data_IF_342502040162
#
_entry.id   IF_342502040162
#
_cell.length_a   1.000
_cell.length_b   1.000
_cell.length_c   1.000
_cell.angle_alpha   90.00
_cell.angle_beta   90.00
_cell.angle_gamma   90.00
#
_symmetry.space_group_name_H-M   'P 1'
#
loop_
_entity.id
_entity.type
_entity.pdbx_description
1 polymer ?
#
# COMPACT_ATOMS: atom_id res chain seq x y z
N UNK A 1 15.77 -3.95 -25.20
CA UNK A 1 15.22 -2.48 -24.34
C UNK A 1 14.83 -3.18 -22.95
N UNK A 2 15.33 -2.87 -21.74
CA UNK A 2 15.71 -4.11 -20.92
C UNK A 2 14.82 -3.90 -19.87
N UNK A 3 13.53 -3.45 -20.17
CA UNK A 3 12.39 -3.59 -19.25
C UNK A 3 12.44 -2.05 -18.33
N UNK A 4 13.67 -1.67 -18.02
CA UNK A 4 14.06 -0.67 -16.71
C UNK A 4 12.93 0.72 -16.79
N UNK A 5 12.38 0.57 -15.40
CA UNK A 5 11.44 1.75 -15.00
C UNK A 5 12.38 2.98 -14.95
N UNK A 6 12.15 3.97 -15.81
CA UNK A 6 13.05 5.12 -15.17
C UNK A 6 12.16 6.35 -14.97
N UNK A 7 12.58 7.13 -13.62
CA UNK A 7 11.40 8.51 -13.68
C UNK A 7 10.09 8.40 -13.23
N UNK A 8 9.32 6.98 -12.53
CA UNK A 8 8.46 6.87 -12.38
C UNK A 8 8.20 7.82 -10.82
N UNK A 9 7.42 8.62 -10.79
CA UNK A 9 7.46 9.39 -9.40
C UNK A 9 7.06 8.43 -7.98
N UNK A 10 6.35 7.36 -8.49
CA UNK A 10 5.74 6.34 -7.64
C UNK A 10 5.13 4.82 -8.08
N UNK A 11 6.41 3.81 -7.48
CA UNK A 11 5.78 2.34 -8.34
C UNK A 11 4.94 1.74 -7.43
N UNK A 12 4.20 0.78 -8.05
CA UNK A 12 2.81 0.18 -7.23
C UNK A 12 3.06 -1.12 -8.04
N UNK A 13 3.00 -2.49 -7.25
CA UNK A 13 2.51 -3.58 -8.07
C UNK A 13 1.44 -4.28 -7.65
N UNK A 14 0.77 -5.03 -8.51
CA UNK A 14 0.03 -6.13 -7.68
C UNK A 14 0.40 -7.49 -8.06
N UNK A 15 0.02 -8.39 -6.58
CA UNK A 15 0.97 -9.13 -6.29
C UNK A 15 1.07 -10.94 -7.64
N UNK A 16 0.72 -10.25 -8.79
CA UNK A 16 1.27 -11.52 -9.66
C UNK A 16 2.48 -11.15 -10.50
N UNK A 17 3.32 -12.51 -9.92
CA UNK A 17 4.74 -12.17 -10.61
C UNK A 17 5.94 -11.44 -10.28
N UNK A 18 5.91 -10.84 -8.81
CA UNK A 18 6.62 -10.25 -8.65
C UNK A 18 8.15 -10.67 -8.20
N UNK A 19 9.23 -10.67 -8.58
CA UNK A 19 10.42 -11.03 -8.09
C UNK A 19 11.28 -9.97 -7.43
N UNK A 20 11.64 -10.17 -6.17
CA UNK A 20 12.74 -9.61 -5.06
C UNK A 20 14.26 -10.33 -5.39
N UNK A 21 15.23 -9.32 -5.79
CA UNK A 21 16.28 -9.99 -5.63
C UNK A 21 17.32 -10.25 -4.51
N UNK A 22 18.47 -11.16 -4.41
CA UNK A 22 18.76 -10.83 -3.29
C UNK A 22 19.33 -10.26 -2.24
N UNK A 23 19.90 -9.16 -3.18
CA UNK A 23 19.85 -7.79 -2.65
C UNK A 23 19.55 -6.97 -1.92
N UNK A 24 18.05 -7.03 -2.78
CA UNK A 24 17.42 -6.14 -1.84
C UNK A 24 16.47 -6.77 -0.24
N UNK A 25 16.39 -7.64 -0.40
CA UNK A 25 16.53 -9.05 0.97
C UNK A 25 17.34 -8.57 1.79
N UNK A 26 18.51 -8.80 1.33
CA UNK A 26 19.62 -8.22 1.97
C UNK A 26 19.75 -6.91 3.03
N UNK A 27 19.69 -5.76 2.07
CA UNK A 27 19.59 -4.61 2.23
C UNK A 27 18.12 -4.35 3.78
N UNK A 28 17.12 -5.49 3.60
CA UNK A 28 15.96 -4.86 4.50
C UNK A 28 16.74 -5.65 6.06
N UNK A 29 17.26 -6.53 5.59
CA UNK A 29 17.92 -7.63 6.80
C UNK A 29 18.99 -6.43 7.59
N UNK A 30 19.59 -5.86 7.08
CA UNK A 30 21.19 -5.13 7.11
C UNK A 30 20.59 -3.81 8.28
N UNK A 31 19.89 -3.38 7.64
CA UNK A 31 18.49 -2.00 8.05
C UNK A 31 17.71 -2.54 9.05
N UNK A 32 17.68 -4.19 9.39
CA UNK A 32 17.08 -4.41 10.90
C UNK A 32 15.22 -4.16 10.48
N UNK A 33 14.96 -3.79 8.88
CA UNK A 33 13.92 -3.46 8.58
C UNK A 33 12.96 -5.25 7.71
N UNK A 34 11.75 -5.23 8.28
CA UNK A 34 10.74 -6.08 7.62
C UNK A 34 10.44 -5.61 6.40
N UNK A 35 11.07 -6.97 5.44
CA UNK A 35 10.56 -6.63 3.76
C UNK A 35 9.36 -6.49 3.64
N UNK A 36 8.53 -7.33 4.06
CA UNK A 36 6.82 -7.59 4.66
C UNK A 36 6.53 -6.81 5.17
N UNK A 37 5.07 -5.82 4.77
CA UNK A 37 4.58 -4.96 6.35
C UNK A 37 3.71 -6.09 7.13
N UNK A 38 4.18 -6.54 8.10
CA UNK A 38 3.14 -7.63 8.78
C UNK A 38 1.58 -7.09 8.84
N UNK A 39 1.23 -5.60 9.53
CA UNK A 39 0.34 -5.02 9.48
C UNK A 39 -0.30 -5.32 8.02
N UNK A 40 -0.01 -5.33 6.90
CA UNK A 40 -0.17 -5.86 6.15
C UNK A 40 -0.77 -7.24 5.34
N UNK A 41 -0.68 -8.23 6.38
CA UNK A 41 -0.53 -9.63 6.03
C UNK A 41 -1.46 -10.53 5.60
N UNK A 42 -2.73 -9.87 5.54
CA UNK A 42 -4.10 -9.93 5.28
C UNK A 42 -4.87 -9.55 3.87
N UNK A 43 -3.97 -8.33 3.09
CA UNK A 43 -4.74 -8.05 2.67
C UNK A 43 -3.59 -6.64 2.12
N UNK A 44 -3.23 -6.61 1.02
CA UNK A 44 -2.12 -4.97 0.65
C UNK A 44 -0.63 -5.54 1.30
N UNK A 45 -0.21 -6.66 0.76
CA UNK A 45 1.01 -7.00 0.65
C UNK A 45 2.00 -6.40 0.00
N UNK A 46 1.79 -6.68 -1.47
CA UNK A 46 2.70 -5.46 -1.94
C UNK A 46 2.49 -3.98 -2.19
N UNK A 47 1.17 -3.82 -2.10
CA UNK A 47 1.07 -2.47 -1.61
C UNK A 47 2.08 -1.36 -0.98
N UNK A 48 1.71 -2.34 0.48
CA UNK A 48 2.59 -1.93 1.33
C UNK A 48 4.29 -2.05 1.10
N UNK A 49 4.70 -3.12 -0.04
CA UNK A 49 6.37 -3.16 0.53
C UNK A 49 6.45 -1.65 -0.74
N UNK A 50 6.00 -1.63 -1.51
CA UNK A 50 6.33 -0.90 -2.87
C UNK A 50 6.32 0.48 -2.04
N UNK A 51 5.44 0.79 -0.81
CA UNK A 51 5.23 2.07 -0.26
C UNK A 51 6.61 1.86 0.36
N UNK A 52 7.12 1.05 1.10
CA UNK A 52 8.27 0.96 1.86
C UNK A 52 9.60 1.30 0.93
N UNK A 53 9.50 1.06 -0.63
CA UNK A 53 10.15 1.22 -1.45
C UNK A 53 10.41 2.61 -1.89
N UNK A 54 9.28 3.02 -2.21
CA UNK A 54 9.16 4.67 -3.01
C UNK A 54 9.20 5.61 -1.03
N UNK A 55 9.72 5.17 -0.32
CA UNK A 55 9.59 5.87 1.30
C UNK A 55 11.51 5.45 1.49
N UNK A 56 12.27 4.79 1.03
CA UNK A 56 13.40 4.55 0.71
C UNK A 56 14.21 5.22 -0.13
N UNK A 57 13.92 5.14 -1.34
CA UNK A 57 14.02 6.03 -2.48
C UNK A 57 14.30 7.32 -1.94
N UNK A 58 13.04 8.08 -1.64
CA UNK A 58 13.33 9.62 -1.41
C UNK A 58 14.09 9.61 -0.68
N UNK A 59 14.68 8.97 1.00
CA UNK A 59 15.73 8.94 1.69
C UNK A 59 17.26 8.66 1.64
N UNK A 60 17.49 7.60 0.97
CA UNK A 60 18.72 7.25 1.09
C UNK A 60 19.16 5.94 0.09
N UNK A 61 18.22 5.03 -1.24
CA UNK A 61 18.85 4.15 -1.74
C UNK A 61 17.88 4.15 -2.91
N UNK A 62 18.50 4.25 -4.15
CA UNK A 62 17.55 4.06 -5.28
C UNK A 62 17.16 2.82 -5.53
N UNK A 63 16.55 2.19 -6.05
CA UNK A 63 15.91 0.21 -6.64
C UNK A 63 16.26 0.51 -7.93
N UNK A 64 16.40 -0.58 -8.76
CA UNK A 64 16.19 -0.89 -9.99
C UNK A 64 15.10 -1.50 -9.77
N UNK A 65 14.46 -1.31 -10.91
CA UNK A 65 12.90 -1.95 -11.17
C UNK A 65 12.81 -2.18 -12.16
N UNK A 66 12.32 -3.43 -13.00
CA UNK A 66 11.92 -3.32 -14.38
C UNK A 66 11.07 -4.23 -14.51
N UNK A 67 10.30 -4.34 -15.62
CA UNK A 67 9.14 -5.65 -16.11
C UNK A 67 9.69 -5.35 -17.80
N UNK A 68 9.44 -6.65 -17.87
CA UNK A 68 10.14 -7.21 -19.65
C UNK A 68 8.32 -7.69 -20.23
N UNK A 69 7.08 -7.68 -19.40
CA UNK A 69 6.13 -7.65 -19.83
C UNK A 69 4.97 -6.73 -19.82
N UNK A 70 3.80 -5.89 -20.63
CA UNK A 70 2.86 -5.58 -19.83
C UNK A 70 1.32 -6.22 -19.99
N UNK A 71 0.99 -6.60 -19.40
CA UNK A 71 -0.90 -7.32 -19.17
C UNK A 71 -1.65 -5.87 -19.43
N UNK A 72 -2.50 -5.98 -20.61
CA UNK A 72 -3.48 -5.17 -20.88
C UNK A 72 -5.09 -5.43 -20.15
N UNK A 73 -4.91 -5.47 -18.39
CA UNK A 73 -5.89 -6.19 -17.36
C UNK A 73 -6.57 -4.86 -17.41
N UNK A 74 -8.11 -5.21 -17.24
CA UNK A 74 -9.29 -4.15 -16.30
C UNK A 74 -8.61 -4.43 -14.87
N UNK A 75 -8.30 -3.02 -13.76
CA UNK A 75 -8.09 -3.27 -12.56
C UNK A 75 -9.46 -3.30 -11.96
N UNK A 76 -9.48 -4.67 -10.93
CA UNK A 76 -10.82 -4.61 -10.18
C UNK A 76 -10.79 -3.32 -9.44
N UNK A 77 -10.21 -2.43 -9.29
CA UNK A 77 -10.59 -0.83 -8.97
C UNK A 77 -11.54 0.08 -9.55
N UNK A 78 -11.59 -0.22 -11.29
CA UNK A 78 -11.83 0.02 -12.39
C UNK A 78 -13.72 -0.54 -12.92
N UNK A 79 -14.06 -1.74 -11.60
CA UNK A 79 -15.01 -2.13 -12.36
C UNK A 79 -16.08 -1.62 -11.70
N UNK A 80 -17.60 -1.51 -12.24
CA UNK A 80 -18.16 -0.60 -11.81
C UNK A 80 -19.45 -1.20 -10.53
N UNK A 81 -19.22 -2.69 -10.41
CA UNK A 81 -19.86 -3.09 -8.88
C UNK A 81 -18.68 -3.77 -8.11
N UNK A 82 -18.62 -2.96 -6.81
CA UNK A 82 -17.28 -3.40 -5.78
C UNK A 82 -18.40 -4.34 -5.00
N UNK A 83 -18.25 -5.16 -4.33
CA UNK A 83 -18.19 -5.92 -2.97
C UNK A 83 -18.67 -5.69 -2.08
N UNK A 84 -19.51 -5.65 -1.07
CA UNK A 84 -18.99 -4.78 0.23
C UNK A 84 -17.64 -5.13 1.15
N UNK A 85 -17.47 -6.32 1.35
CA UNK A 85 -16.10 -6.80 1.38
C UNK A 85 -14.94 -6.15 1.11
N UNK A 86 -14.84 -5.86 -0.37
CA UNK A 86 -13.84 -5.49 -1.19
C UNK A 86 -13.90 -4.00 -0.43
N UNK A 87 -14.94 -3.68 -0.08
CA UNK A 87 -14.60 -1.60 0.34
C UNK A 87 -14.13 -1.87 1.98
N UNK A 88 -14.66 -2.84 2.55
CA UNK A 88 -14.25 -3.39 3.88
C UNK A 88 -12.43 -3.28 3.76
N UNK A 89 -12.27 -4.35 2.82
CA UNK A 89 -10.25 -4.51 2.72
C UNK A 89 -9.83 -3.04 2.14
N UNK A 90 -10.59 -2.36 1.29
CA UNK A 90 -9.70 -0.78 1.14
C UNK A 90 -10.12 0.32 2.58
N UNK A 91 -10.75 0.28 3.29
CA UNK A 91 -11.21 0.48 4.23
C UNK A 91 -9.76 0.46 5.64
N UNK A 92 -9.35 -0.92 5.79
CA UNK A 92 -8.48 -1.21 5.91
C UNK A 92 -7.49 -0.99 5.25
N UNK A 93 -6.81 -1.15 4.58
CA UNK A 93 -5.42 -0.48 4.53
C UNK A 93 -5.63 0.60 3.90
N UNK A 94 -6.33 1.60 3.37
CA UNK A 94 -6.45 3.19 3.87
C UNK A 94 -5.91 3.28 4.99
N UNK A 95 -6.57 2.84 6.13
CA UNK A 95 -6.59 3.47 7.70
C UNK A 95 -5.14 3.01 7.88
N UNK A 96 -4.34 1.88 8.20
CA UNK A 96 -3.11 1.18 8.15
C UNK A 96 -2.16 1.92 6.79
N UNK A 97 -2.73 2.48 5.96
CA UNK A 97 -1.65 2.94 5.42
C UNK A 97 -1.44 4.54 5.83
N UNK A 98 -2.60 4.84 6.31
CA UNK A 98 -2.87 6.44 6.75
C UNK A 98 -1.89 6.66 8.37
N UNK A 99 -2.06 5.36 9.11
CA UNK A 99 -1.36 5.18 10.85
C UNK A 99 0.30 4.89 9.87
N UNK A 100 0.70 3.75 9.18
CA UNK A 100 2.24 3.60 8.93
C UNK A 100 2.65 4.09 8.04
N UNK A 101 2.32 5.06 7.29
CA UNK A 101 3.17 5.27 6.07
C UNK A 101 3.04 7.19 5.75
N UNK A 102 2.12 7.73 6.50
CA UNK A 102 1.75 9.32 6.41
C UNK A 102 2.42 10.18 7.56
N UNK A 103 2.65 11.20 7.71
CA UNK A 103 2.84 12.25 8.67
C UNK A 103 1.57 12.69 9.31
N UNK A 104 1.25 12.94 10.05
CA UNK A 104 0.21 13.56 10.73
C UNK A 104 -1.20 12.64 10.80
N UNK A 105 -0.81 11.04 11.20
CA UNK A 105 -1.76 10.21 10.37
C UNK A 105 -2.82 10.42 11.52
N UNK A 106 -3.12 10.78 12.79
CA UNK A 106 -4.26 11.30 13.93
C UNK A 106 -5.23 12.32 12.73
N UNK A 107 -4.70 13.10 12.47
CA UNK A 107 -5.58 14.11 11.55
C UNK A 107 -5.83 13.45 10.75
N UNK A 108 -5.49 13.04 10.10
CA UNK A 108 -5.58 12.57 8.64
C UNK A 108 -6.73 11.20 8.71
N UNK A 109 -6.73 10.41 9.68
CA UNK A 109 -8.08 9.58 10.53
C UNK A 109 -8.95 9.76 11.33
N UNK A 110 -8.81 10.68 11.57
CA UNK A 110 -10.10 11.75 12.29
C UNK A 110 -10.90 12.29 10.77
N UNK A 111 -9.76 13.14 10.12
CA UNK A 111 -10.30 13.20 8.83
C UNK A 111 -11.04 12.60 7.86
N UNK A 112 -10.59 11.33 8.08
CA UNK A 112 -11.31 10.11 7.35
C UNK A 112 -12.87 9.39 8.35
N UNK A 113 -12.60 9.66 9.22
CA UNK A 113 -13.83 8.96 10.33
C UNK A 113 -14.70 10.12 10.16
N UNK A 114 -14.83 11.40 10.28
CA UNK A 114 -15.67 12.75 10.11
C UNK A 114 -16.64 12.11 8.67
N UNK A 115 -15.60 12.16 7.96
CA UNK A 115 -16.32 12.06 6.30
C UNK A 115 -17.16 10.94 6.35
N UNK A 116 -16.40 9.38 6.84
CA UNK A 116 -17.60 8.23 6.62
C UNK A 116 -18.68 8.56 7.59
N UNK A 117 -19.01 9.83 8.55
CA UNK A 117 -20.00 10.12 9.50
C UNK A 117 -20.55 11.09 8.30
N UNK A 118 -20.50 11.88 7.75
CA UNK A 118 -20.97 12.67 6.97
C UNK A 118 -21.62 12.31 5.92
N UNK A 119 -21.11 11.63 5.63
CA UNK A 119 -21.36 9.93 4.70
C UNK A 119 -22.66 9.23 4.67
N UNK A 120 -22.89 9.25 6.23
CA UNK A 120 -24.00 8.18 6.65
C UNK A 120 -23.44 6.68 6.88
N UNK A 121 -22.58 6.45 6.45
CA UNK A 121 -21.19 5.17 6.66
C UNK A 121 -21.16 5.06 8.24
N UNK A 122 -22.08 5.06 9.51
CA UNK A 122 -21.28 4.81 10.45
C UNK A 122 -20.46 3.48 10.98
N UNK A 123 -21.03 2.60 10.54
CA UNK A 123 -20.03 1.16 10.44
C UNK A 123 -18.82 1.50 10.10
N UNK A 124 -18.83 1.99 8.95
CA UNK A 124 -17.10 2.43 8.65
C UNK A 124 -16.48 3.13 9.08
N UNK A 125 -16.82 4.34 9.52
CA UNK A 125 -16.11 5.41 10.67
C UNK A 125 -16.01 4.25 12.03
N UNK A 126 -16.69 3.65 12.49
CA UNK A 126 -16.04 2.51 13.81
C UNK A 126 -15.21 1.38 13.34
N UNK A 127 -15.21 1.19 12.03
CA UNK A 127 -14.21 0.11 11.58
C UNK A 127 -12.62 1.24 11.39
N UNK A 128 -13.09 2.49 11.02
CA UNK A 128 -11.73 3.53 10.87
C UNK A 128 -11.19 3.33 12.40
N UNK A 129 -11.86 3.52 13.76
CA UNK A 129 -11.27 3.49 14.60
C UNK A 129 -10.59 2.64 15.79
N UNK A 130 -11.29 1.92 15.13
CA UNK A 130 -10.89 -0.15 15.41
C UNK A 130 -9.68 -0.20 15.01
N UNK A 131 -9.46 -0.24 13.57
CA UNK A 131 -8.29 -0.39 12.80
C UNK A 131 -7.21 0.08 12.98
N UNK A 132 -7.40 1.52 13.69
CA UNK A 132 -6.49 2.85 13.75
C UNK A 132 -5.66 2.23 15.62
N UNK A 133 -7.13 1.95 16.53
CA UNK A 133 -6.02 1.92 17.95
C UNK A 133 -6.39 0.73 18.60
N UNK A 134 -7.16 -0.36 17.97
CA UNK A 134 -6.49 -1.51 18.10
C UNK A 134 -5.02 -2.13 17.86
#
# INVERSE_FOLDING_TARGET
KDGIISNAKEIFSIGSGLVISKGVKLYFIENKMELFDSHFALYGVDFSFFRKINCIEQKSKVFNISSRSYINHSLSRAEKEISEWREKERLYDLVLTLKYYYSYAELRILKLFFKKILGGKMNDALLVLRTAFN
#
